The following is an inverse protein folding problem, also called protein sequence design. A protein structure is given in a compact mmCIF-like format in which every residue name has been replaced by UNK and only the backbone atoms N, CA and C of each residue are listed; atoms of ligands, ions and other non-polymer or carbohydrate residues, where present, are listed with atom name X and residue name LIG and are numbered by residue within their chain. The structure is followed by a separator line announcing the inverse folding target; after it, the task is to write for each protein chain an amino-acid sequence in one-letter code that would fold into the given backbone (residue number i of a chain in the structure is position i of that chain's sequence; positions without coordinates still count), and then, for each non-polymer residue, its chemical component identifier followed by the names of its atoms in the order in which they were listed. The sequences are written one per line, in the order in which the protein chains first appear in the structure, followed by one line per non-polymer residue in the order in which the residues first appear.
data_IF_071344247677
#
_entry.id   IF_071344247677
#
_cell.length_a   1.000
_cell.length_b   1.000
_cell.length_c   1.000
_cell.angle_alpha   90.00
_cell.angle_beta   90.00
_cell.angle_gamma   90.00
#
_symmetry.space_group_name_H-M   'P 1'
#
loop_
_entity.id
_entity.type
_entity.pdbx_description
1 polymer ?
#
# COMPACT_ATOMS: atom_id res chain seq x y z
N UNK A 1 -9.06 -3.39 -10.05
CA UNK A 1 -8.25 -2.81 -10.34
C UNK A 1 -7.70 -3.74 -9.07
N UNK A 2 -6.32 -4.11 -9.22
CA UNK A 2 -5.75 -4.80 -7.96
C UNK A 2 -5.12 -4.31 -6.87
N UNK A 3 -4.94 -4.35 -5.62
CA UNK A 3 -4.32 -3.76 -4.74
C UNK A 3 -3.60 -4.55 -3.81
N UNK A 4 -2.37 -4.21 -3.31
CA UNK A 4 -1.52 -4.90 -2.30
C UNK A 4 -1.59 -4.54 -1.00
N UNK A 5 -2.37 -5.15 -0.37
CA UNK A 5 -2.11 -4.20 1.47
C UNK A 5 -0.57 -5.14 2.07
N UNK A 6 0.08 -4.56 2.72
CA UNK A 6 0.89 -5.50 3.35
C UNK A 6 0.91 -4.57 4.70
N UNK A 7 0.70 -5.68 5.49
CA UNK A 7 0.44 -5.23 7.15
C UNK A 7 0.29 -6.72 7.69
N UNK A 8 1.10 -7.23 8.74
CA UNK A 8 1.26 -8.01 9.73
C UNK A 8 0.16 -8.37 10.53
N UNK A 9 -0.94 -7.38 10.69
CA UNK A 9 -2.01 -7.83 11.61
C UNK A 9 -3.27 -8.03 10.71
N UNK A 10 -3.82 -9.24 10.87
CA UNK A 10 -4.65 -9.47 10.28
C UNK A 10 -6.17 -8.93 10.51
N UNK A 11 -6.24 -8.37 11.62
CA UNK A 11 -7.10 -7.74 11.77
C UNK A 11 -7.08 -6.39 10.46
N UNK A 12 -6.19 -6.14 10.29
CA UNK A 12 -6.34 -5.36 9.03
C UNK A 12 -7.08 -5.52 8.02
N UNK A 13 -6.42 -6.94 7.43
CA UNK A 13 -6.97 -7.69 6.28
C UNK A 13 -8.61 -7.49 6.50
N UNK A 14 -9.29 -7.97 7.57
CA UNK A 14 -10.42 -8.33 8.00
C UNK A 14 -11.27 -7.03 8.07
N UNK A 15 -10.50 -5.94 8.15
CA UNK A 15 -11.34 -4.27 8.28
C UNK A 15 -11.19 -4.07 6.87
N UNK A 16 -10.29 -3.86 6.13
CA UNK A 16 -10.55 -4.02 4.41
C UNK A 16 -11.41 -4.66 3.85
N UNK A 17 -11.21 -6.12 4.14
CA UNK A 17 -12.44 -6.90 3.58
C UNK A 17 -14.04 -6.08 3.66
N UNK A 18 -14.38 -6.40 4.83
CA UNK A 18 -15.50 -5.86 5.14
C UNK A 18 -15.75 -4.73 5.12
N UNK A 19 -14.88 -3.06 4.75
CA UNK A 19 -15.31 -1.99 4.80
C UNK A 19 -15.09 -1.66 2.71
N UNK A 20 -14.18 -2.71 2.26
CA UNK A 20 -14.23 -2.68 0.72
C UNK A 20 -15.04 -3.70 -0.39
N UNK A 21 -16.44 -4.38 1.20
CA UNK A 21 -16.80 -5.30 0.71
C UNK A 21 -18.18 -5.43 -0.44
N UNK A 22 -17.92 -4.45 -0.55
CA UNK A 22 -19.36 -3.85 -1.76
C UNK A 22 -18.38 -4.00 -3.37
N UNK A 23 -17.55 -3.14 -3.64
CA UNK A 23 -16.22 -3.03 -4.51
C UNK A 23 -15.89 -4.75 -4.86
N UNK A 24 -15.50 -5.33 -3.92
CA UNK A 24 -15.27 -6.54 -3.78
C UNK A 24 -15.97 -7.21 -5.35
N UNK A 25 -16.89 -7.49 -4.22
CA UNK A 25 -18.21 -8.51 -4.71
C UNK A 25 -18.91 -7.66 -5.93
N UNK A 26 -18.51 -6.34 -6.39
CA UNK A 26 -18.45 -6.12 -8.06
C UNK A 26 -17.46 -6.27 -8.97
N UNK A 27 -16.58 -6.87 -8.40
CA UNK A 27 -15.74 -7.02 -9.36
C UNK A 27 -14.86 -5.69 -9.68
N UNK A 28 -15.23 -4.51 -8.95
CA UNK A 28 -14.77 -3.70 -9.30
C UNK A 28 -12.74 -3.41 -8.55
N UNK A 29 -12.56 -4.07 -7.35
CA UNK A 29 -11.64 -4.34 -7.12
C UNK A 29 -10.98 -5.65 -6.40
N UNK A 30 -9.65 -6.06 -6.06
CA UNK A 30 -9.54 -7.08 -5.89
C UNK A 30 -8.40 -7.08 -5.23
N UNK A 31 -8.68 -7.55 -3.86
CA UNK A 31 -7.54 -7.10 -2.79
C UNK A 31 -6.41 -8.56 -2.58
N UNK A 32 -5.20 -8.03 -2.63
CA UNK A 32 -4.34 -9.28 -2.09
C UNK A 32 -3.96 -8.57 -0.81
N UNK A 33 -3.55 -9.42 0.09
CA UNK A 33 -3.02 -9.32 1.72
C UNK A 33 -1.30 -9.50 1.32
N UNK A 34 -0.86 -9.62 1.78
CA UNK A 34 0.53 -9.98 2.16
C UNK A 34 1.51 -9.27 3.61
N UNK A 35 1.72 -10.22 4.86
CA UNK A 35 1.91 -10.29 5.51
C UNK A 35 3.30 -10.12 6.37
N UNK A 36 3.97 -9.51 5.25
CA UNK A 36 5.57 -8.90 4.75
C UNK A 36 5.98 -8.82 4.03
N UNK A 37 6.88 -7.64 4.28
CA UNK A 37 7.76 -6.93 3.18
C UNK A 37 8.30 -7.81 1.92
N UNK A 38 8.85 -9.08 2.50
CA UNK A 38 9.00 -10.24 1.82
C UNK A 38 7.97 -10.82 0.87
N UNK A 39 7.06 -11.02 1.54
CA UNK A 39 5.74 -11.62 0.71
C UNK A 39 5.56 -10.71 -0.11
N UNK A 40 5.92 -9.44 0.22
CA UNK A 40 4.78 -8.63 -1.04
C UNK A 40 6.02 -7.94 -2.02
N UNK A 41 7.18 -8.37 -1.54
CA UNK A 41 8.64 -8.39 -2.82
C UNK A 41 8.53 -9.58 -4.00
N UNK A 42 7.94 -10.44 -3.32
CA UNK A 42 7.83 -12.27 -4.05
C UNK A 42 6.74 -12.01 -4.87
N UNK A 43 5.30 -11.56 -3.88
CA UNK A 43 3.82 -11.18 -5.22
C UNK A 43 4.45 -10.41 -6.59
N UNK A 44 4.88 -9.22 -5.99
CA UNK A 44 5.35 -8.26 -7.33
C UNK A 44 6.17 -9.04 -8.26
N UNK A 45 7.32 -9.26 -7.87
CA UNK A 45 8.40 -10.17 -8.66
C UNK A 45 7.14 -11.37 -9.38
N UNK A 46 6.44 -11.82 -9.32
CA UNK A 46 5.89 -12.82 -9.81
C UNK A 46 4.66 -11.85 -10.77
N UNK A 47 3.47 -11.22 -10.16
CA UNK A 47 2.34 -10.41 -10.97
C UNK A 47 2.52 -9.52 -11.37
N UNK A 48 3.78 -8.70 -11.33
CA UNK A 48 4.32 -7.44 -11.84
C UNK A 48 3.34 -6.12 -11.01
N UNK A 49 3.72 -5.06 -11.38
CA UNK A 49 3.79 -3.41 -11.47
C UNK A 49 1.86 -3.42 -11.39
N UNK A 50 0.90 -4.23 -12.46
CA UNK A 50 -0.24 -3.72 -12.58
C UNK A 50 -1.07 -4.05 -10.90
N UNK A 51 -0.28 -3.94 -9.73
CA UNK A 51 -0.93 -3.86 -8.29
C UNK A 51 -0.75 -2.35 -7.60
N UNK A 52 -1.70 -1.76 -7.86
CA UNK A 52 -1.93 0.10 -7.42
C UNK A 52 -2.19 -0.22 -6.04
N UNK A 53 -1.37 0.79 -5.04
CA UNK A 53 -1.58 1.10 -3.54
C UNK A 53 -1.08 -0.17 -2.96
N UNK A 54 0.15 -0.04 -2.09
CA UNK A 54 0.88 -0.36 -0.93
C UNK A 54 0.71 0.01 0.19
N UNK A 55 0.16 -0.84 1.04
CA UNK A 55 0.03 -0.05 2.11
C UNK A 55 0.53 -0.79 2.94
N UNK A 56 1.26 -0.21 3.85
CA UNK A 56 2.40 -0.38 4.67
C UNK A 56 2.66 0.04 5.82
N UNK A 57 2.34 -0.62 6.94
CA UNK A 57 3.37 -0.01 8.37
C UNK A 57 4.44 0.29 8.07
N UNK A 58 5.28 1.04 9.29
CA UNK A 58 6.58 1.64 8.74
C UNK A 58 7.04 0.48 9.74
N UNK A 59 6.48 -0.06 10.81
CA UNK A 59 7.15 -0.57 11.56
C UNK A 59 6.42 -2.65 11.83
N UNK A 60 7.18 -2.91 10.72
CA UNK A 60 6.86 -4.39 10.46
C UNK A 60 8.42 -4.79 10.90
N UNK A 61 8.35 -6.46 11.72
CA UNK A 61 9.70 -6.90 11.95
C UNK A 61 10.18 -7.82 10.42
N UNK A 62 11.68 -7.62 10.72
CA UNK A 62 12.50 -7.48 9.94
C UNK A 62 12.82 -6.59 8.37
N UNK A 63 12.03 -5.69 8.10
CA UNK A 63 11.74 -5.05 6.97
C UNK A 63 10.67 -3.84 6.92
N UNK A 64 11.43 -2.51 7.23
CA UNK A 64 10.43 -1.66 7.19
C UNK A 64 9.54 -1.47 6.07
N UNK A 65 8.79 -0.77 6.03
CA UNK A 65 7.62 -0.22 5.05
C UNK A 65 8.49 0.76 4.34
N UNK A 66 9.02 1.78 4.53
CA UNK A 66 9.91 2.76 4.10
C UNK A 66 11.04 1.91 3.40
N UNK A 67 11.95 0.64 3.84
CA UNK A 67 12.62 -0.57 3.24
C UNK A 67 11.98 -0.93 1.84
N UNK A 68 10.85 -1.16 2.29
CA UNK A 68 9.71 -1.47 0.85
C UNK A 68 9.85 -0.88 -0.25
N UNK A 69 9.22 0.46 0.15
CA UNK A 69 8.92 1.64 -1.23
C UNK A 69 10.93 1.21 -1.81
N UNK A 70 11.79 1.68 -1.40
CA UNK A 70 12.97 2.08 -1.53
C UNK A 70 13.37 0.84 -2.80
N UNK A 71 13.11 -0.24 -2.27
CA UNK A 71 13.37 -1.71 -3.23
C UNK A 71 11.96 -1.45 -4.11
N UNK A 72 11.09 -1.51 -4.01
CA UNK A 72 10.27 -1.32 -5.47
C UNK A 72 10.07 -0.25 -6.03
N UNK A 73 10.81 1.08 -5.66
CA UNK A 73 11.21 1.75 -6.65
C UNK A 73 12.26 1.64 -7.19
N UNK A 74 13.22 0.91 -6.79
CA UNK A 74 14.96 0.29 -7.25
C UNK A 74 14.11 -1.07 -8.80
N UNK A 75 13.29 -1.55 -8.19
CA UNK A 75 12.64 -2.66 -9.00
C UNK A 75 11.86 -2.52 -10.13
N UNK A 76 10.90 -1.22 -10.10
CA UNK A 76 10.30 -0.74 -11.49
C UNK A 76 10.80 0.66 -12.07
N UNK A 77 11.70 0.49 -12.59
CA UNK A 77 12.72 1.68 -12.85
C UNK A 77 11.79 2.82 -14.40
N UNK A 78 11.48 1.42 -15.23
CA UNK A 78 10.71 1.35 -16.50
C UNK A 78 8.78 2.25 -15.72
N UNK A 79 8.79 3.51 -16.54
CA UNK A 79 7.22 3.77 -16.85
C UNK A 79 6.47 2.84 -16.97
N UNK A 80 4.56 2.84 -16.66
CA UNK A 80 4.29 3.84 -15.38
C UNK A 80 4.96 2.80 -14.32
N UNK A 81 5.26 3.35 -13.17
CA UNK A 81 5.61 2.81 -11.98
C UNK A 81 4.41 2.57 -10.84
N UNK A 82 4.66 1.69 -10.20
CA UNK A 82 3.60 1.44 -9.02
C UNK A 82 3.24 2.34 -8.82
N UNK A 83 2.00 2.96 -8.05
CA UNK A 83 1.46 3.91 -7.01
C UNK A 83 1.44 3.12 -5.46
N UNK A 84 2.66 3.71 -4.96
CA UNK A 84 2.74 3.79 -3.64
C UNK A 84 2.13 4.75 -2.78
N UNK A 85 1.33 4.50 -1.71
CA UNK A 85 0.77 5.02 -0.51
C UNK A 85 0.89 4.41 1.04
N UNK A 86 1.89 5.06 1.76
CA UNK A 86 2.50 4.87 3.09
C UNK A 86 0.86 4.47 3.99
N UNK A 87 1.06 3.90 5.00
CA UNK A 87 -0.38 4.20 6.47
C UNK A 87 0.82 4.39 7.41
N UNK A 88 1.04 5.03 8.34
CA UNK A 88 1.40 4.56 9.80
C UNK A 88 0.93 5.27 10.86
N UNK A 89 1.21 4.67 12.31
CA UNK A 89 0.53 5.35 13.34
C UNK A 89 1.48 6.20 13.95
N UNK A 90 2.56 6.14 13.56
CA UNK A 90 3.70 7.02 14.05
C UNK A 90 4.03 8.65 12.47
N UNK A 91 2.84 9.41 12.56
CA UNK A 91 3.16 10.12 11.65
C UNK A 91 3.78 11.65 12.33
N UNK A 92 5.23 11.45 12.42
CA UNK A 92 5.88 12.45 12.76
C UNK A 92 6.46 12.71 11.62
N UNK A 93 6.76 14.29 11.50
CA UNK A 93 6.80 14.97 10.37
C UNK A 93 8.59 14.31 9.35
N UNK A 94 9.56 13.95 10.04
CA UNK A 94 10.54 13.16 9.37
C UNK A 94 10.08 11.89 8.51
N UNK A 95 9.50 10.84 9.36
CA UNK A 95 8.95 9.43 8.52
C UNK A 95 7.71 10.08 6.97
N UNK A 96 7.02 10.88 7.33
CA UNK A 96 6.06 11.28 5.97
C UNK A 96 7.32 12.32 5.06
N UNK A 97 8.69 13.10 5.10
CA UNK A 97 8.95 13.82 4.80
C UNK A 97 9.78 12.53 3.78
N UNK A 98 10.48 11.56 4.92
CA UNK A 98 11.37 10.40 4.10
C UNK A 98 10.20 9.89 3.12
N UNK A 99 9.47 9.19 3.31
CA UNK A 99 8.63 8.78 2.29
C UNK A 99 8.21 9.14 0.90
N UNK A 100 7.82 10.67 1.29
CA UNK A 100 7.93 11.36 -0.05
C UNK A 100 9.17 11.26 -0.87
N UNK A 101 9.95 11.69 -0.64
CA UNK A 101 11.39 12.18 -0.86
C UNK A 101 12.03 10.66 -1.39
N UNK A 102 11.61 9.40 -0.79
CA UNK A 102 11.45 8.07 -1.44
C UNK A 102 10.69 7.94 -2.18
N UNK A 103 9.98 8.42 -2.94
CA UNK A 103 8.80 8.54 -3.92
C UNK A 103 7.73 7.83 -3.43
N UNK A 104 6.95 8.02 -2.55
CA UNK A 104 6.07 7.60 -2.10
C UNK A 104 5.14 8.69 -2.95
N UNK A 105 3.60 8.27 -3.43
CA UNK A 105 2.63 8.84 -3.60
C UNK A 105 2.00 9.70 -2.97
N UNK A 106 1.21 8.79 -1.51
CA UNK A 106 0.10 9.52 -1.00
C UNK A 106 0.99 8.88 0.57
N UNK A 107 0.34 9.81 1.55
CA UNK A 107 0.39 9.12 2.90
C UNK A 107 -0.71 9.34 3.86
N UNK A 108 -0.81 8.45 4.47
CA UNK A 108 -2.08 8.30 5.63
C UNK A 108 -1.77 8.09 6.39
N UNK A 109 -2.63 8.83 8.10
CA UNK A 109 -2.12 8.44 9.13
C UNK A 109 -2.73 7.44 10.00
N UNK A 110 -2.63 6.86 11.03
CA UNK A 110 -3.69 5.89 11.62
C UNK A 110 -4.27 7.25 12.91
N UNK A 111 -5.33 6.92 13.16
CA UNK A 111 -6.54 6.11 13.29
C UNK A 111 -6.47 6.28 11.35
N UNK A 112 -6.89 4.87 10.78
CA UNK A 112 -7.05 4.87 9.11
C UNK A 112 -8.23 5.73 8.95
N UNK A 113 -8.85 6.56 8.23
CA UNK A 113 -9.86 7.16 7.82
C UNK A 113 -10.29 6.37 5.98
N UNK A 114 -11.11 5.48 6.57
CA UNK A 114 -11.91 4.78 4.94
C UNK A 114 -12.31 5.27 4.36
N UNK A 115 -12.77 6.75 4.69
CA UNK A 115 -13.65 7.28 3.55
C UNK A 115 -12.24 8.53 3.04
N UNK A 116 -11.38 8.51 3.05
CA UNK A 116 -10.29 9.61 2.97
C UNK A 116 -9.44 8.22 1.82
N UNK A 117 -9.35 6.96 2.15
CA UNK A 117 -8.31 5.84 2.05
C UNK A 117 -9.35 5.59 0.43
N UNK A 118 -10.69 5.68 0.35
CA UNK A 118 -11.65 5.57 -0.67
C UNK A 118 -11.44 6.61 -1.58
N UNK A 119 -11.41 8.03 -1.30
CA UNK A 119 -11.29 8.85 -2.45
C UNK A 119 -10.28 9.29 -2.57
N UNK A 120 -9.09 8.89 -2.73
CA UNK A 120 -7.58 8.84 -3.24
C UNK A 120 -7.43 7.38 -3.28
N UNK A 121 -7.67 6.33 -3.17
CA UNK A 121 -7.68 5.34 -4.30
C UNK A 121 -8.44 5.81 -5.32
N UNK A 122 -9.51 6.37 -5.45
CA UNK A 122 -10.88 6.60 -6.78
C UNK A 122 -9.43 8.10 -7.58
N UNK A 123 -9.18 8.54 -6.88
CA UNK A 123 -8.98 9.66 -7.61
C UNK A 123 -7.05 9.44 -7.95
N UNK A 124 -6.50 8.17 -7.86
CA UNK A 124 -5.28 7.45 -8.54
C UNK A 124 -5.37 6.41 -9.84
N UNK A 125 -7.01 6.12 -9.12
CA UNK A 125 -7.38 4.71 -10.30
C UNK A 125 -7.96 5.75 -11.52
N UNK A 126 -8.60 6.89 -11.31
CA UNK A 126 -9.16 7.73 -12.44
C UNK A 126 -7.79 9.05 -13.54
N UNK A 127 -6.26 8.46 -13.19
CA UNK A 127 -5.37 9.28 -13.40
C UNK A 127 -4.70 8.48 -14.78
#
# INVERSE_FOLDING_TARGET
MNLLVVDDEPDVQALFEQRFRREIRSGAMTFTFAHSAQEALDFLTREGSNNLLILSDINMPGMSGLELLKRIRAMYTLPPPPVIMMITAYGDQPSYQQAMQDGANDFLSKPLDFTELKAKIAQLAGS
#
